data_IF_942600346255
#
_entry.id   IF_942600346255
#
_cell.length_a   1.000
_cell.length_b   1.000
_cell.length_c   1.000
_cell.angle_alpha   90.00
_cell.angle_beta   90.00
_cell.angle_gamma   90.00
#
_symmetry.space_group_name_H-M   'P 1'
#
loop_
_entity.id
_entity.type
_entity.pdbx_description
1 polymer ?
#
# COMPACT_ATOMS: atom_id res chain seq x y z
N UNK A 1 -1.44 8.95 -14.08
CA UNK A 1 -2.49 8.50 -13.90
C UNK A 1 -3.61 9.16 -14.83
N UNK A 2 -4.76 8.79 -15.86
CA UNK A 2 -5.04 9.34 -16.65
C UNK A 2 -6.78 8.63 -16.62
N UNK A 3 -6.71 8.07 -15.57
CA UNK A 3 -8.30 7.16 -15.39
C UNK A 3 -8.58 6.28 -16.35
N UNK A 4 -7.45 5.75 -17.19
CA UNK A 4 -7.73 4.73 -18.17
C UNK A 4 -7.10 3.45 -17.67
N UNK A 5 -5.67 3.50 -17.30
CA UNK A 5 -4.79 2.51 -16.86
C UNK A 5 -5.31 1.72 -15.86
N UNK A 6 -5.44 0.18 -16.05
CA UNK A 6 -5.85 -0.59 -14.85
C UNK A 6 -4.80 -0.24 -13.51
N UNK A 7 -5.12 -0.90 -12.14
CA UNK A 7 -3.93 -1.01 -10.97
C UNK A 7 -3.10 -1.96 -11.68
N UNK A 8 -2.82 -2.75 -11.88
CA UNK A 8 -1.69 -3.83 -12.64
C UNK A 8 -0.91 -2.71 -13.72
N UNK A 9 -1.66 -2.07 -13.98
CA UNK A 9 -0.84 -0.97 -15.27
C UNK A 9 -0.06 0.26 -14.14
N UNK A 10 -0.55 0.86 -13.26
CA UNK A 10 -0.20 1.70 -12.58
C UNK A 10 1.45 1.20 -11.85
N UNK A 11 0.92 0.11 -11.47
CA UNK A 11 1.85 -1.07 -9.91
C UNK A 11 3.33 -0.87 -11.23
N UNK A 12 2.97 -1.09 -12.31
CA UNK A 12 3.66 -1.58 -13.41
C UNK A 12 4.83 -0.38 -13.10
N UNK A 13 3.95 0.71 -13.64
CA UNK A 13 4.97 2.00 -13.44
C UNK A 13 5.25 2.45 -12.54
N UNK A 14 5.13 2.43 -11.69
CA UNK A 14 5.45 2.65 -10.50
C UNK A 14 6.62 2.20 -9.73
N UNK A 15 6.96 0.50 -10.33
CA UNK A 15 7.83 0.01 -10.08
C UNK A 15 9.06 0.30 -10.84
N UNK A 16 8.70 0.62 -12.14
CA UNK A 16 9.75 0.81 -12.84
C UNK A 16 10.21 1.87 -13.22
N UNK A 17 9.63 2.89 -12.27
CA UNK A 17 10.13 4.72 -12.06
C UNK A 17 11.23 4.16 -10.99
N UNK A 18 10.69 3.22 -9.91
CA UNK A 18 11.61 3.17 -8.89
C UNK A 18 12.70 2.66 -9.16
N UNK A 19 13.83 2.76 -8.41
CA UNK A 19 15.41 2.34 -8.51
C UNK A 19 15.41 1.36 -7.72
N UNK A 20 16.35 0.10 -8.77
CA UNK A 20 16.38 -0.81 -8.49
C UNK A 20 16.63 -1.69 -7.02
N UNK A 21 16.94 -0.58 -6.15
CA UNK A 21 16.95 -1.07 -4.59
C UNK A 21 16.01 -0.54 -4.13
N UNK A 22 15.15 -0.11 -4.51
CA UNK A 22 13.96 0.80 -4.00
C UNK A 22 12.68 -0.38 -4.68
N UNK A 23 12.73 -0.87 -5.96
CA UNK A 23 11.47 -2.10 -6.76
C UNK A 23 11.03 -2.69 -5.24
N UNK A 24 11.54 -3.80 -4.58
CA UNK A 24 11.43 -4.35 -3.54
C UNK A 24 10.38 -3.46 -2.48
N UNK A 25 10.75 -2.53 -1.99
CA UNK A 25 9.72 -1.82 -0.74
C UNK A 25 8.57 -0.99 -1.49
N UNK A 26 8.67 -0.49 -2.74
CA UNK A 26 7.81 -0.11 -3.46
C UNK A 26 6.48 -1.22 -3.91
N UNK A 27 6.90 -2.30 -4.23
CA UNK A 27 6.27 -3.20 -4.16
C UNK A 27 5.54 -3.94 -3.37
N UNK A 28 5.88 -3.51 -2.28
CA UNK A 28 5.00 -3.78 -0.44
C UNK A 28 4.53 -2.81 -0.04
N UNK A 29 4.95 -1.65 -0.31
CA UNK A 29 4.33 -0.41 -0.18
C UNK A 29 3.07 -0.80 -1.50
N UNK A 30 2.87 -0.65 -2.19
CA UNK A 30 1.48 -1.04 -2.95
C UNK A 30 0.40 -2.23 -2.72
N UNK A 31 1.54 -3.14 -1.75
CA UNK A 31 0.74 -4.09 -1.35
C UNK A 31 -0.23 -3.80 -0.17
N UNK A 32 0.46 -3.22 0.38
CA UNK A 32 0.11 -2.20 1.81
C UNK A 32 -0.84 -1.50 1.90
N UNK A 33 -1.00 -1.05 0.40
CA UNK A 33 -2.07 0.32 0.01
C UNK A 33 -3.14 -0.43 -0.14
N UNK A 34 -3.02 -1.48 -0.85
CA UNK A 34 -3.84 -2.84 -1.72
C UNK A 34 -4.74 -3.17 -0.04
N UNK A 35 -4.08 -3.86 0.67
CA UNK A 35 -4.79 -4.30 1.18
C UNK A 35 -5.59 -3.45 2.69
N UNK A 36 -4.86 -2.17 3.06
CA UNK A 36 -5.92 -1.24 3.46
C UNK A 36 -6.81 -0.80 2.99
N UNK A 37 -6.63 -0.82 1.71
CA UNK A 37 -7.90 -0.43 0.94
C UNK A 37 -9.17 -1.41 0.68
N UNK A 38 -8.64 -2.60 0.61
CA UNK A 38 -9.32 -3.71 0.95
C UNK A 38 -10.64 -4.06 2.17
N UNK A 39 -9.75 -3.44 2.85
CA UNK A 39 -9.94 -3.51 4.44
C UNK A 39 -11.12 -2.32 4.64
N UNK A 40 -10.38 -1.24 4.31
CA UNK A 40 -11.84 -0.10 4.44
C UNK A 40 -13.10 -0.50 3.65
N UNK A 41 -13.06 -0.97 2.36
CA UNK A 41 -14.03 -1.76 1.90
C UNK A 41 -14.90 -2.35 2.48
N UNK A 42 -14.08 -3.29 2.85
CA UNK A 42 -14.81 -4.13 3.60
C UNK A 42 -15.60 -3.97 5.21
N UNK A 43 -14.77 -2.71 5.82
CA UNK A 43 -15.36 -2.18 6.62
C UNK A 43 -17.32 -0.93 6.49
N UNK A 44 -16.83 -0.43 5.23
CA UNK A 44 -17.78 0.26 5.13
C UNK A 44 -19.26 -1.20 4.56
N UNK A 45 -18.81 -1.90 3.88
CA UNK A 45 -19.71 -2.85 3.28
C UNK A 45 -20.42 -3.92 4.53
N UNK A 46 -19.33 -4.14 5.63
CA UNK A 46 -19.68 -5.30 6.77
C UNK A 46 -19.79 -4.66 7.88
N UNK A 47 -19.63 -3.21 8.19
CA UNK A 47 -19.78 -2.25 9.51
C UNK A 47 -20.68 -1.34 9.36
N UNK A 48 -20.70 -0.63 7.79
CA UNK A 48 -21.68 0.68 7.51
C UNK A 48 -21.11 1.63 8.23
N UNK A 49 -19.52 1.61 8.46
CA UNK A 49 -18.51 2.61 9.07
C UNK A 49 -17.79 3.26 7.56
N UNK A 50 -17.01 4.53 7.57
CA UNK A 50 -16.74 4.39 6.72
C UNK A 50 -15.75 5.51 7.29
N UNK A 51 -14.04 4.79 7.44
CA UNK A 51 -13.03 6.06 7.60
C UNK A 51 -12.74 7.38 6.78
N UNK A 52 -12.53 8.72 7.10
CA UNK A 52 -12.02 9.61 6.54
C UNK A 52 -10.91 9.26 5.78
N UNK A 53 -10.25 9.71 4.34
CA UNK A 53 -9.48 9.17 3.21
C UNK A 53 -7.95 9.46 4.55
N UNK A 54 -7.55 10.78 5.01
CA UNK A 54 -6.99 11.01 5.66
C UNK A 54 -6.63 10.31 6.81
N UNK A 55 -7.70 9.59 7.30
CA UNK A 55 -7.28 8.40 8.36
C UNK A 55 -6.51 7.16 7.54
N UNK A 56 -6.70 6.66 7.00
CA UNK A 56 -6.44 5.84 5.93
C UNK A 56 -5.02 6.09 5.66
N UNK A 57 -4.57 7.45 5.45
CA UNK A 57 -3.33 6.98 4.85
C UNK A 57 -2.40 7.17 5.83
N UNK A 58 -2.90 8.31 7.12
CA UNK A 58 -2.04 8.22 8.35
C UNK A 58 -1.76 6.94 8.84
N UNK A 59 -2.72 5.58 8.76
CA UNK A 59 -2.93 4.30 9.26
C UNK A 59 -1.24 3.71 8.47
N UNK A 60 -1.70 3.92 7.45
CA UNK A 60 -0.30 3.61 6.15
C UNK A 60 0.90 3.88 6.69
N UNK A 61 0.90 5.64 6.81
CA UNK A 61 2.32 5.66 7.33
C UNK A 61 3.03 5.09 8.52
N UNK A 62 1.74 4.81 9.37
CA UNK A 62 2.04 4.21 11.26
C UNK A 62 2.99 2.88 10.57
N UNK A 63 1.98 1.96 10.17
CA UNK A 63 2.52 0.77 9.63
C UNK A 63 3.84 1.06 9.25
N UNK A 64 4.05 1.46 8.25
CA UNK A 64 5.27 1.88 7.36
C UNK A 64 6.71 2.25 8.25
N UNK A 65 5.97 3.02 8.99
CA UNK A 65 7.12 3.55 10.31
C UNK A 65 7.21 2.28 11.62
N UNK A 66 6.39 1.56 11.53
CA UNK A 66 6.66 0.15 12.85
C UNK A 66 7.02 -0.85 11.84
N UNK A 67 6.92 -1.13 10.58
CA UNK A 67 8.06 -1.98 10.08
C UNK A 67 9.61 -1.51 10.09
N UNK A 68 9.58 -0.43 10.07
CA UNK A 68 11.00 0.12 10.34
C UNK A 68 11.76 0.51 11.00
N UNK A 69 10.68 0.35 12.35
CA UNK A 69 11.24 0.48 13.86
C UNK A 69 11.66 -1.22 14.44
N UNK A 70 11.14 -1.98 13.95
CA UNK A 70 10.61 -3.57 14.35
C UNK A 70 11.83 -3.97 13.08
N UNK A 71 12.71 -3.60 12.80
CA UNK A 71 13.88 -4.64 11.61
C UNK A 71 13.51 -5.24 10.61
N UNK A 72 11.91 -5.04 10.28
CA UNK A 72 11.47 -5.98 9.55
C UNK A 72 11.61 -5.21 8.19
N UNK A 73 12.46 -4.97 7.74
CA UNK A 73 12.70 -4.24 6.52
C UNK A 73 11.55 -5.01 5.32
N UNK A 74 10.70 -4.41 4.72
CA UNK A 74 10.01 -4.62 3.41
C UNK A 74 8.78 -5.87 3.91
N UNK A 75 8.22 -5.66 4.62
CA UNK A 75 7.67 -6.96 5.21
C UNK A 75 6.98 -8.05 3.94
N UNK A 76 7.07 -8.01 2.71
CA UNK A 76 6.38 -8.75 1.88
C UNK A 76 7.37 -9.21 0.64
N UNK A 77 9.09 -9.79 1.17
CA UNK A 77 9.97 -10.31 1.23
C UNK A 77 9.80 -12.08 0.50
N UNK A 78 8.97 -12.03 -0.07
CA UNK A 78 8.93 -14.05 -0.80
C UNK A 78 10.64 -13.73 -0.92
N UNK A 79 11.25 -14.58 -0.15
CA UNK A 79 12.91 -14.72 -0.40
C UNK A 79 13.51 -14.76 -1.87
#
# INVERSE_FOLDING_TARGET
WDGSSGLKDWMASCVHRAADEQRKGTLSLIQLIAWELWRERNRRLFQKEAQQKAALIRLIKDEIHLWNMAGAGIPFDPG
#
